data_IF_924060896996
#
_entry.id   IF_924060896996
#
_cell.length_a   1.000
_cell.length_b   1.000
_cell.length_c   1.000
_cell.angle_alpha   90.00
_cell.angle_beta   90.00
_cell.angle_gamma   90.00
#
_symmetry.space_group_name_H-M   'P 1'
#
loop_
_entity.id
_entity.type
_entity.pdbx_description
1 polymer ?
#
# COMPACT_ATOMS: atom_id res chain seq x y z
N UNK A 1 -50.33 26.99 3.76
CA UNK A 1 -49.18 26.19 4.44
C UNK A 1 -50.01 24.73 4.89
N UNK A 2 -49.70 23.61 3.52
CA UNK A 2 -49.66 22.43 3.55
C UNK A 2 -48.32 22.04 4.20
N UNK A 3 -48.49 21.11 4.89
CA UNK A 3 -46.91 19.91 5.16
C UNK A 3 -47.03 19.14 3.71
N UNK A 4 -45.68 19.14 3.08
CA UNK A 4 -45.22 18.32 2.13
C UNK A 4 -45.81 17.22 1.80
N UNK A 5 -46.12 16.74 0.23
CA UNK A 5 -45.98 15.54 -0.22
C UNK A 5 -44.72 14.70 -0.22
N UNK A 6 -43.30 14.94 0.10
CA UNK A 6 -42.27 14.33 0.37
C UNK A 6 -42.88 13.45 1.84
N UNK A 7 -43.07 13.78 2.99
CA UNK A 7 -42.79 12.61 3.86
C UNK A 7 -43.75 11.53 3.51
N UNK A 8 -44.78 11.16 2.55
CA UNK A 8 -46.00 10.15 2.30
C UNK A 8 -45.07 9.09 1.22
N UNK A 9 -44.14 9.56 0.58
CA UNK A 9 -43.50 8.13 0.38
C UNK A 9 -42.24 7.68 0.85
N UNK A 10 -41.90 8.09 1.92
CA UNK A 10 -41.26 7.82 2.55
C UNK A 10 -41.76 6.14 3.74
N UNK A 11 -42.75 6.68 4.01
CA UNK A 11 -43.34 6.24 5.24
C UNK A 11 -44.01 4.98 4.06
N UNK A 12 -44.30 4.75 2.76
CA UNK A 12 -44.92 3.38 2.46
C UNK A 12 -43.96 2.71 1.55
N UNK A 13 -42.44 3.22 1.65
CA UNK A 13 -41.22 2.14 1.46
C UNK A 13 -41.24 1.19 2.58
N UNK A 14 -41.39 2.13 4.43
CA UNK A 14 -41.19 1.21 5.69
C UNK A 14 -42.16 0.42 6.08
N UNK A 15 -43.67 0.38 5.14
CA UNK A 15 -44.55 -0.95 5.58
C UNK A 15 -44.72 -1.74 4.38
N UNK A 16 -43.79 -1.64 3.38
CA UNK A 16 -43.97 -3.33 2.82
C UNK A 16 -42.68 -4.05 3.21
N UNK A 17 -42.20 -3.78 4.16
CA UNK A 17 -41.17 -4.93 4.84
C UNK A 17 -41.89 -5.40 5.75
N UNK A 18 -43.23 -5.40 6.33
CA UNK A 18 -43.78 -5.50 7.76
C UNK A 18 -44.20 -6.76 6.85
N UNK A 19 -44.35 -7.81 6.17
CA UNK A 19 -44.93 -9.22 5.73
C UNK A 19 -43.88 -10.10 5.32
N UNK A 20 -42.66 -10.43 6.07
CA UNK A 20 -41.52 -11.49 6.27
C UNK A 20 -41.71 -11.70 7.03
N UNK A 21 -42.57 -13.11 7.41
CA UNK A 21 -42.72 -14.00 8.47
C UNK A 21 -41.56 -14.01 9.11
N UNK A 22 -41.28 -13.90 10.99
CA UNK A 22 -40.78 -14.08 11.72
C UNK A 22 -40.42 -15.56 12.39
N UNK A 23 -39.30 -16.12 11.30
CA UNK A 23 -38.13 -17.11 11.09
C UNK A 23 -37.28 -16.56 12.69
N UNK A 24 -37.59 -16.88 14.07
CA UNK A 24 -36.44 -16.97 14.66
C UNK A 24 -34.96 -16.39 14.18
N UNK A 25 -34.17 -15.58 13.55
CA UNK A 25 -33.24 -16.07 13.50
C UNK A 25 -32.81 -15.04 14.66
N UNK A 26 -31.32 -15.57 15.50
CA UNK A 26 -30.49 -15.20 16.75
C UNK A 26 -29.98 -13.36 16.23
N UNK A 27 -30.43 -12.71 16.76
CA UNK A 27 -29.88 -11.42 16.90
C UNK A 27 -28.43 -11.47 16.59
N UNK A 28 -27.44 -12.49 17.66
CA UNK A 28 -26.13 -12.35 17.74
C UNK A 28 -25.73 -12.86 15.76
N UNK A 29 -26.52 -13.35 15.07
CA UNK A 29 -25.69 -13.06 13.60
C UNK A 29 -26.10 -12.22 12.70
N UNK A 30 -26.69 -11.01 13.56
CA UNK A 30 -26.14 -9.78 12.64
C UNK A 30 -25.28 -9.30 12.76
N UNK A 31 -24.27 -9.50 13.73
CA UNK A 31 -23.25 -8.85 14.74
C UNK A 31 -21.77 -8.99 13.96
N UNK A 32 -21.96 -10.01 13.05
CA UNK A 32 -20.88 -10.47 12.46
C UNK A 32 -21.10 -9.61 10.91
N UNK A 33 -21.08 -8.16 10.46
CA UNK A 33 -20.17 -7.86 9.72
C UNK A 33 -19.12 -7.81 9.26
N UNK A 34 -18.27 -8.81 8.34
CA UNK A 34 -16.89 -8.42 8.40
C UNK A 34 -16.48 -7.06 8.45
N UNK A 35 -15.71 -6.73 9.13
CA UNK A 35 -15.11 -5.39 8.82
C UNK A 35 -14.13 -5.38 7.31
N UNK A 36 -14.90 -4.57 6.18
CA UNK A 36 -14.82 -4.71 4.77
C UNK A 36 -13.68 -3.96 5.18
N UNK A 37 -12.85 -4.03 4.32
CA UNK A 37 -10.81 -3.53 4.09
C UNK A 37 -11.84 -2.11 3.19
N UNK A 38 -11.21 -1.32 2.97
CA UNK A 38 -11.41 -0.25 2.23
C UNK A 38 -10.81 -0.70 0.79
N UNK A 39 -10.05 -1.32 -0.01
CA UNK A 39 -10.18 -2.32 -0.71
C UNK A 39 -10.70 -3.16 -1.02
N UNK A 40 -11.25 -3.40 -2.34
CA UNK A 40 -11.87 -5.27 -2.33
C UNK A 40 -10.33 -5.37 -2.84
N UNK A 41 -10.23 -6.92 -3.12
CA UNK A 41 -8.80 -7.45 -3.52
C UNK A 41 -8.86 -7.78 -4.95
N UNK A 42 -9.53 -7.07 -5.36
CA UNK A 42 -9.87 -6.80 -7.07
C UNK A 42 -9.10 -6.01 -7.25
N UNK A 43 -8.73 -4.70 -6.41
CA UNK A 43 -7.96 -3.75 -6.78
C UNK A 43 -6.55 -4.05 -6.98
N UNK A 44 -5.77 -5.05 -6.64
CA UNK A 44 -4.66 -5.30 -6.94
C UNK A 44 -4.21 -5.38 -8.07
N UNK A 45 -5.48 -6.47 -8.96
CA UNK A 45 -5.13 -6.72 -10.21
C UNK A 45 -4.58 -7.43 -10.17
N UNK A 46 -3.83 -8.56 -9.59
CA UNK A 46 -2.76 -9.54 -9.90
C UNK A 46 -3.01 -10.69 -11.19
N UNK A 47 -4.46 -10.81 -11.25
CA UNK A 47 -4.21 -11.31 -12.95
C UNK A 47 -3.71 -10.65 -14.19
N UNK A 48 -4.11 -9.03 -13.96
CA UNK A 48 -3.53 -8.62 -15.42
C UNK A 48 -1.95 -8.20 -15.20
N UNK A 49 -1.43 -8.21 -14.01
CA UNK A 49 0.06 -7.92 -13.43
C UNK A 49 0.48 -9.15 -14.12
N UNK A 50 0.57 -10.56 -13.86
CA UNK A 50 0.93 -11.69 -14.20
C UNK A 50 0.27 -11.87 -15.95
N UNK A 51 -0.61 -11.24 -16.22
CA UNK A 51 -0.60 -11.39 -17.82
C UNK A 51 0.26 -10.18 -18.62
N UNK A 52 0.55 -9.20 -17.86
CA UNK A 52 1.60 -8.76 -18.79
C UNK A 52 3.13 -9.18 -18.37
N UNK A 53 3.34 -9.68 -17.06
CA UNK A 53 4.52 -10.36 -17.33
C UNK A 53 4.97 -11.73 -18.01
N UNK A 54 3.85 -12.59 -18.60
CA UNK A 54 3.54 -13.48 -19.08
C UNK A 54 4.09 -12.76 -20.74
N UNK A 55 4.27 -11.53 -21.21
CA UNK A 55 4.78 -11.21 -22.05
C UNK A 55 6.53 -11.51 -22.17
N UNK A 56 6.46 -11.75 -23.45
CA UNK A 56 7.88 -12.18 -24.09
C UNK A 56 9.25 -11.39 -24.40
N UNK A 57 9.03 -10.23 -23.44
CA UNK A 57 10.05 -9.10 -22.99
C UNK A 57 10.13 -9.33 -21.55
N UNK A 58 9.65 -10.41 -20.73
CA UNK A 58 10.00 -10.66 -19.68
C UNK A 58 10.63 -12.26 -19.92
N UNK A 59 10.59 -13.21 -21.12
CA UNK A 59 11.09 -14.06 -20.95
C UNK A 59 12.76 -14.82 -21.46
N UNK A 60 13.19 -13.45 -22.27
CA UNK A 60 14.35 -14.05 -22.48
C UNK A 60 15.57 -13.78 -21.10
N UNK A 61 15.32 -13.14 -19.77
CA UNK A 61 16.31 -12.94 -19.00
C UNK A 61 15.79 -13.54 -18.09
N UNK A 62 16.87 -14.01 -16.79
CA UNK A 62 16.46 -14.38 -15.39
C UNK A 62 16.77 -12.90 -14.22
N UNK A 63 15.80 -13.06 -14.11
CA UNK A 63 16.21 -11.69 -12.51
C UNK A 63 17.64 -11.30 -12.05
N UNK A 64 18.50 -12.75 -11.95
CA UNK A 64 19.66 -12.58 -10.91
C UNK A 64 20.42 -12.58 -12.20
N UNK A 65 20.52 -12.91 -13.30
CA UNK A 65 21.51 -12.59 -13.81
C UNK A 65 21.64 -11.19 -15.44
N UNK A 66 19.92 -10.60 -14.85
CA UNK A 66 19.80 -9.07 -15.41
C UNK A 66 20.43 -8.36 -14.24
N UNK A 67 20.19 -8.53 -13.00
CA UNK A 67 20.91 -7.85 -11.88
C UNK A 67 22.35 -7.83 -11.79
N UNK A 68 22.88 -8.83 -11.95
CA UNK A 68 24.48 -8.99 -11.92
C UNK A 68 25.18 -8.20 -13.22
N UNK A 69 24.53 -8.51 -14.42
CA UNK A 69 24.90 -7.60 -15.59
C UNK A 69 24.51 -6.16 -14.95
N UNK A 70 23.32 -5.61 -15.12
CA UNK A 70 23.16 -4.33 -14.36
C UNK A 70 24.67 -4.11 -13.53
N UNK A 71 24.93 -4.80 -12.22
CA UNK A 71 25.87 -4.44 -11.31
C UNK A 71 27.44 -4.57 -11.65
N UNK A 72 27.89 -4.51 -12.94
CA UNK A 72 28.93 -5.03 -13.82
C UNK A 72 28.87 -4.04 -14.20
N UNK A 73 28.20 -3.50 -15.32
CA UNK A 73 27.95 -2.28 -16.13
C UNK A 73 28.19 -1.05 -15.11
N UNK A 74 27.28 -0.72 -14.44
CA UNK A 74 27.71 0.09 -13.26
C UNK A 74 29.03 0.33 -13.02
N UNK A 75 29.56 -0.74 -12.27
CA UNK A 75 30.72 -0.91 -11.16
C UNK A 75 31.60 -0.50 -12.26
N UNK A 76 31.97 -0.85 -13.67
CA UNK A 76 32.76 -0.33 -14.75
C UNK A 76 32.53 0.59 -15.17
N UNK A 77 31.80 1.87 -14.70
CA UNK A 77 31.75 2.41 -15.52
C UNK A 77 30.81 2.94 -15.70
N UNK A 78 30.29 2.18 -16.77
CA UNK A 78 28.67 2.17 -17.66
C UNK A 78 27.74 2.91 -17.05
N UNK A 79 27.03 2.88 -18.07
CA UNK A 79 25.95 3.47 -17.69
C UNK A 79 24.42 2.03 -17.90
N UNK A 80 24.11 1.51 -17.39
CA UNK A 80 22.62 0.76 -17.35
C UNK A 80 21.28 1.27 -18.32
N UNK A 81 20.79 0.47 -18.65
CA UNK A 81 19.61 0.75 -19.22
C UNK A 81 18.79 1.24 -18.34
N UNK A 82 17.97 2.46 -18.51
CA UNK A 82 16.55 2.30 -17.60
C UNK A 82 15.30 1.46 -18.01
N UNK A 83 15.36 0.73 -18.98
CA UNK A 83 14.47 -0.02 -19.37
C UNK A 83 15.03 -2.05 -18.72
N UNK A 84 16.05 -2.23 -18.73
CA UNK A 84 16.73 -3.23 -18.10
C UNK A 84 16.71 -2.91 -16.90
N UNK A 85 16.75 -1.41 -16.21
CA UNK A 85 16.67 -1.84 -14.59
C UNK A 85 14.73 -2.11 -14.39
N UNK A 86 14.13 -1.32 -15.01
CA UNK A 86 12.59 -1.71 -15.15
C UNK A 86 12.35 -3.07 -15.39
N UNK A 87 13.24 -3.62 -16.21
CA UNK A 87 12.76 -5.34 -16.14
C UNK A 87 12.99 -6.19 -15.02
N UNK A 88 14.05 -5.79 -14.70
CA UNK A 88 14.71 -6.47 -13.41
C UNK A 88 13.79 -6.15 -12.28
N UNK A 89 13.49 -4.97 -12.13
CA UNK A 89 12.09 -4.76 -11.26
C UNK A 89 10.88 -5.46 -11.24
N UNK A 90 10.36 -5.24 -12.32
CA UNK A 90 9.48 -6.68 -12.58
C UNK A 90 9.50 -7.82 -12.21
N UNK A 91 10.34 -8.47 -12.36
CA UNK A 91 11.00 -9.83 -12.25
C UNK A 91 11.62 -10.25 -10.51
N UNK A 92 11.23 -9.15 -9.56
CA UNK A 92 11.89 -9.55 -8.43
C UNK A 92 11.15 -10.86 -8.00
N UNK A 93 9.56 -10.61 -7.95
CA UNK A 93 8.91 -12.18 -8.02
C UNK A 93 9.93 -13.58 -8.11
N UNK A 94 10.75 -13.18 -9.15
CA UNK A 94 11.91 -15.02 -9.53
C UNK A 94 12.99 -14.59 -8.02
N UNK A 95 13.24 -13.60 -7.16
CA UNK A 95 14.23 -14.03 -6.22
C UNK A 95 13.35 -14.67 -5.11
N UNK A 96 13.80 -14.65 -4.38
CA UNK A 96 14.03 -15.04 -2.91
C UNK A 96 14.01 -14.13 -1.65
N UNK A 97 13.52 -13.71 -0.28
CA UNK A 97 13.81 -12.77 0.58
C UNK A 97 14.85 -12.75 0.98
N UNK A 98 15.95 -13.74 0.98
CA UNK A 98 17.36 -13.61 0.96
C UNK A 98 18.34 -12.65 0.07
N UNK A 99 17.63 -12.68 -0.84
CA UNK A 99 18.30 -11.55 -2.05
C UNK A 99 18.26 -10.21 -1.98
N UNK A 100 17.24 -9.43 -0.66
CA UNK A 100 16.72 -8.29 -0.44
C UNK A 100 18.15 -7.47 -0.51
N UNK A 101 19.29 -8.07 0.27
CA UNK A 101 20.18 -7.06 0.19
C UNK A 101 21.09 -6.64 -1.06
N UNK A 102 21.17 -8.38 -2.11
CA UNK A 102 21.70 -7.70 -3.39
C UNK A 102 20.28 -7.12 -4.46
N UNK A 103 18.90 -6.86 -4.13
CA UNK A 103 17.88 -6.03 -4.90
C UNK A 103 18.74 -4.50 -4.38
N UNK A 104 18.38 -4.37 -2.98
CA UNK A 104 18.75 -2.84 -2.33
C UNK A 104 20.13 -2.29 -2.99
N UNK A 105 21.15 -3.23 -3.31
CA UNK A 105 22.61 -2.67 -3.60
C UNK A 105 22.36 -2.51 -5.01
N UNK A 106 21.26 -2.99 -5.94
CA UNK A 106 21.13 -2.99 -7.58
C UNK A 106 20.34 -1.36 -6.94
N UNK A 107 19.71 -1.22 -6.58
CA UNK A 107 18.30 -0.09 -6.70
C UNK A 107 19.29 0.89 -5.91
N UNK A 108 20.18 1.31 -5.05
CA UNK A 108 21.09 2.53 -3.96
C UNK A 108 22.03 2.56 -5.73
N UNK A 109 22.58 1.53 -6.21
CA UNK A 109 24.17 1.98 -6.99
C UNK A 109 23.34 2.92 -8.10
N UNK A 110 22.15 2.10 -8.72
CA UNK A 110 21.31 2.56 -10.05
C UNK A 110 20.69 3.72 -9.85
N UNK A 111 20.29 4.47 -8.87
CA UNK A 111 19.72 5.54 -8.41
C UNK A 111 21.36 6.69 -8.68
N UNK A 112 22.28 6.43 -8.32
CA UNK A 112 23.53 7.38 -8.08
C UNK A 112 24.08 7.58 -10.02
N UNK A 113 23.43 6.33 -10.68
CA UNK A 113 23.85 6.59 -12.15
C UNK A 113 23.31 8.13 -12.66
N UNK A 114 23.40 8.04 -14.04
CA UNK A 114 22.70 9.54 -14.95
C UNK A 114 21.49 8.91 -15.61
N UNK A 115 21.07 7.65 -15.66
CA UNK A 115 20.05 6.63 -16.14
C UNK A 115 18.97 6.57 -15.24
N UNK A 116 19.18 7.11 -13.85
CA UNK A 116 17.71 7.53 -12.73
C UNK A 116 16.84 8.27 -12.91
N UNK A 117 17.27 9.02 -13.36
CA UNK A 117 16.06 10.56 -14.18
C UNK A 117 15.23 10.05 -15.60
N UNK A 118 16.10 8.93 -15.95
CA UNK A 118 15.05 8.08 -17.02
C UNK A 118 14.09 6.86 -16.37
N UNK A 119 13.84 6.49 -15.21
CA UNK A 119 13.50 5.68 -14.89
C UNK A 119 11.76 5.76 -15.08
N UNK A 120 11.57 3.97 -15.15
CA UNK A 120 9.93 3.77 -15.95
C UNK A 120 9.04 3.64 -14.78
N UNK A 121 7.72 4.90 -14.84
CA UNK A 121 6.70 4.80 -13.97
C UNK A 121 6.36 3.30 -13.39
N UNK A 122 6.31 2.50 -14.11
CA UNK A 122 6.64 0.95 -13.66
C UNK A 122 7.17 0.61 -12.89
N UNK A 123 8.36 0.89 -12.38
CA UNK A 123 9.71 0.88 -11.81
C UNK A 123 9.18 0.43 -10.09
N UNK A 124 8.82 1.47 -10.13
CA UNK A 124 8.14 1.73 -8.38
C UNK A 124 7.21 0.79 -7.72
N UNK A 125 6.14 1.38 -8.85
CA UNK A 125 5.13 -0.43 -8.48
C UNK A 125 5.54 -1.65 -8.79
N UNK A 126 6.49 -1.92 -9.59
CA UNK A 126 7.14 -3.39 -9.48
C UNK A 126 8.27 -3.50 -8.40
N UNK A 127 8.60 -2.80 -7.58
CA UNK A 127 9.46 -2.87 -6.52
C UNK A 127 8.48 -3.40 -5.19
N UNK A 128 7.67 -2.46 -4.66
CA UNK A 128 6.27 -2.75 -4.01
C UNK A 128 6.04 -3.96 -4.15
N UNK A 129 5.76 -4.22 -5.00
CA UNK A 129 5.06 -5.82 -5.32
C UNK A 129 5.69 -6.79 -5.25
N UNK A 130 7.20 -6.52 -5.61
CA UNK A 130 8.16 -7.64 -5.32
C UNK A 130 8.41 -7.52 -3.69
N UNK A 131 8.39 -6.41 -2.67
CA UNK A 131 8.67 -6.48 -1.27
C UNK A 131 7.62 -7.12 -0.38
N UNK A 132 6.12 -6.92 -0.62
CA UNK A 132 5.11 -7.33 -0.28
C UNK A 132 5.02 -8.88 -0.50
N UNK A 133 5.67 -9.17 -1.65
CA UNK A 133 6.08 -10.87 -1.95
C UNK A 133 6.77 -11.55 -1.54
N UNK A 134 7.95 -10.62 -0.98
CA UNK A 134 8.91 -11.45 0.16
C UNK A 134 8.12 -11.16 1.47
N UNK A 135 7.18 -10.48 1.69
CA UNK A 135 6.49 -10.65 3.22
C UNK A 135 8.23 -9.77 4.05
N UNK A 136 8.72 -9.00 3.52
CA UNK A 136 10.02 -7.84 3.88
C UNK A 136 9.24 -6.70 4.71
N UNK A 137 8.56 -6.42 5.14
CA UNK A 137 7.93 -4.63 5.16
C UNK A 137 8.74 -3.91 5.58
N UNK A 138 9.29 -4.60 7.05
CA UNK A 138 10.74 -3.16 7.06
C UNK A 138 11.66 -2.70 6.14
N UNK A 139 11.93 -3.78 5.26
CA UNK A 139 12.87 -3.21 4.39
C UNK A 139 12.27 -2.29 3.15
N UNK A 140 10.95 -2.89 2.68
CA UNK A 140 10.29 -1.53 1.78
C UNK A 140 9.86 0.08 2.54
N UNK A 141 9.67 -0.50 3.75
CA UNK A 141 9.96 1.18 4.71
C UNK A 141 11.57 1.62 4.70
N UNK A 142 12.03 0.83 4.93
CA UNK A 142 13.96 1.56 4.97
C UNK A 142 14.25 2.22 3.48
N UNK A 143 13.41 1.30 2.65
CA UNK A 143 14.01 2.31 1.33
C UNK A 143 13.45 3.06 1.40
N UNK A 144 12.02 3.38 1.58
CA UNK A 144 11.21 4.74 1.11
C UNK A 144 12.04 5.51 1.93
N UNK A 145 12.03 5.30 3.42
CA UNK A 145 12.58 6.32 4.11
C UNK A 145 14.24 7.34 3.56
N UNK A 146 14.79 6.36 3.03
CA UNK A 146 16.04 6.39 2.20
C UNK A 146 15.78 6.82 0.90
N UNK A 147 14.51 7.61 0.21
CA UNK A 147 14.09 8.02 -1.08
C UNK A 147 15.17 8.71 -1.55
N UNK A 148 15.87 9.31 -0.89
CA UNK A 148 17.29 10.38 -1.87
C UNK A 148 18.02 9.39 -2.18
N UNK A 149 18.27 8.48 -1.80
CA UNK A 149 19.43 7.62 -2.33
C UNK A 149 18.86 6.61 -3.15
N UNK A 150 17.61 5.86 -2.95
CA UNK A 150 17.34 4.64 -3.51
C UNK A 150 16.08 5.28 -4.94
N UNK A 151 15.99 6.54 -4.90
CA UNK A 151 15.20 6.80 -5.89
C UNK A 151 13.68 6.06 -5.95
N UNK A 152 13.21 5.51 -5.03
CA UNK A 152 12.17 5.01 -4.85
C UNK A 152 10.79 6.23 -4.31
N UNK A 153 10.06 6.60 -5.68
CA UNK A 153 9.10 7.26 -5.01
C UNK A 153 7.24 6.49 -5.18
N UNK A 154 6.66 6.78 -4.00
CA UNK A 154 5.40 6.10 -4.43
C UNK A 154 4.50 6.76 -5.56
N UNK A 155 4.06 5.91 -6.44
CA UNK A 155 3.13 6.22 -6.84
C UNK A 155 2.00 5.85 -6.53
N UNK A 156 0.38 6.56 -6.52
CA UNK A 156 -1.26 6.09 -6.29
C UNK A 156 -1.19 4.79 -6.01
N UNK A 157 -0.77 3.87 -6.92
CA UNK A 157 -1.28 2.54 -7.03
C UNK A 157 -0.16 1.71 -5.91
N UNK A 158 0.90 1.93 -5.70
CA UNK A 158 1.95 1.70 -4.96
C UNK A 158 1.40 1.76 -2.89
N UNK A 159 1.01 3.49 -3.25
CA UNK A 159 0.79 3.66 -1.83
C UNK A 159 -0.40 3.06 -1.31
N UNK A 160 -1.31 3.07 -1.85
CA UNK A 160 -2.71 2.06 -2.02
C UNK A 160 -1.98 0.90 -1.90
N UNK A 161 -1.40 -0.33 -2.32
CA UNK A 161 -0.81 -1.37 -1.82
C UNK A 161 -0.76 -1.47 -0.82
N UNK A 162 0.40 -0.17 -0.37
CA UNK A 162 1.54 -0.49 0.92
C UNK A 162 0.42 -0.34 2.58
N UNK A 163 -0.39 0.57 1.96
CA UNK A 163 -1.30 1.31 2.70
C UNK A 163 -2.53 -0.19 3.04
N UNK A 164 -2.92 -0.38 2.26
CA UNK A 164 -3.77 -1.52 2.50
C UNK A 164 -3.40 -2.92 2.76
N UNK A 165 -2.21 -3.35 2.75
CA UNK A 165 -1.52 -4.32 3.59
C UNK A 165 -1.18 -4.05 4.96
N UNK A 166 -0.69 -2.82 5.23
CA UNK A 166 -0.42 -2.56 6.48
C UNK A 166 -2.00 -1.94 7.51
N UNK A 167 -2.85 -1.47 7.11
CA UNK A 167 -4.39 -1.18 7.40
C UNK A 167 -4.87 -2.77 8.12
N UNK A 168 -5.01 -3.67 6.87
CA UNK A 168 -5.12 -5.39 7.03
C UNK A 168 -4.13 -5.83 8.42
N UNK A 169 -3.53 -5.38 8.39
CA UNK A 169 -2.29 -5.76 9.46
C UNK A 169 -2.29 -5.32 10.76
N UNK A 170 -3.02 -4.37 10.65
CA UNK A 170 -3.24 -3.04 11.96
C UNK A 170 -1.72 -2.97 12.58
N UNK A 171 -0.73 -2.63 11.33
CA UNK A 171 0.16 -2.07 11.54
C UNK A 171 0.19 -0.63 11.38
N UNK A 172 -0.37 0.11 12.28
CA UNK A 172 -0.93 1.40 12.00
C UNK A 172 0.22 2.45 11.91
N UNK A 173 1.35 2.17 12.70
CA UNK A 173 2.95 2.87 12.69
C UNK A 173 3.32 3.08 11.40
N UNK A 174 3.20 1.59 10.67
CA UNK A 174 3.95 1.50 9.41
C UNK A 174 3.34 1.67 8.65
N UNK A 175 1.44 1.94 8.33
CA UNK A 175 1.26 3.07 7.48
C UNK A 175 0.86 4.01 7.39
N UNK A 176 1.45 4.74 8.99
CA UNK A 176 1.41 6.16 9.10
C UNK A 176 2.61 6.74 8.40
N UNK A 177 3.92 5.65 8.81
CA UNK A 177 5.06 6.23 7.94
C UNK A 177 4.91 6.21 6.42
N UNK A 178 4.11 5.29 5.40
CA UNK A 178 3.57 5.56 4.04
C UNK A 178 2.80 6.79 4.24
N UNK A 179 1.64 7.59 4.89
CA UNK A 179 1.60 8.42 4.73
C UNK A 179 2.03 9.59 5.23
N UNK A 180 3.57 9.41 5.55
CA UNK A 180 4.49 10.23 5.81
C UNK A 180 5.63 10.54 4.87
N UNK A 181 5.41 9.63 3.98
CA UNK A 181 6.47 9.19 2.52
C UNK A 181 5.14 10.34 1.31
N UNK A 182 3.98 10.00 1.54
CA UNK A 182 3.34 10.92 0.85
C UNK A 182 3.43 12.47 1.33
N UNK A 183 3.37 12.42 2.14
CA UNK A 183 3.63 13.92 2.37
C UNK A 183 5.11 14.77 1.94
N UNK A 184 5.77 14.15 2.33
CA UNK A 184 6.93 14.30 1.65
C UNK A 184 7.32 14.56 0.32
N UNK A 185 6.34 13.98 -0.47
CA UNK A 185 6.50 13.49 -1.75
C UNK A 185 5.33 15.23 -2.41
N UNK A 186 4.21 15.72 -1.26
CA UNK A 186 3.54 16.47 -1.86
C UNK A 186 2.33 16.31 -2.34
N UNK A 187 2.07 14.91 -2.33
CA UNK A 187 0.86 14.48 -2.83
C UNK A 187 -0.36 14.75 -2.97
N UNK A 188 -0.84 15.26 -1.30
CA UNK A 188 -1.96 15.94 -0.79
C UNK A 188 -1.84 17.48 -1.51
N UNK A 189 -1.42 17.71 -2.02
CA UNK A 189 -1.14 19.39 -2.12
C UNK A 189 -2.03 19.70 -3.46
N UNK A 190 -1.82 18.61 -4.60
CA UNK A 190 -2.34 18.82 -5.83
C UNK A 190 -3.46 18.05 -6.49
N UNK A 191 -4.73 19.14 -6.07
CA UNK A 191 -6.33 18.82 -5.73
C UNK A 191 -6.59 18.62 -7.19
N UNK A 192 -5.70 18.20 -8.37
CA UNK A 192 -5.82 17.70 -9.74
C UNK A 192 -5.67 16.26 -9.86
N UNK A 193 -4.73 15.35 -9.11
CA UNK A 193 -4.17 14.46 -9.46
C UNK A 193 -4.72 13.51 -7.73
N UNK A 194 -5.29 13.75 -6.70
CA UNK A 194 -5.45 13.37 -5.47
C UNK A 194 -6.21 11.88 -5.64
N UNK A 195 -6.28 11.24 -5.18
CA UNK A 195 -6.84 9.47 -5.61
C UNK A 195 -7.73 9.82 -4.07
N UNK A 196 -9.39 9.80 -4.34
CA UNK A 196 -10.34 9.37 -2.95
C UNK A 196 -9.86 8.27 -2.00
N UNK A 197 -9.29 7.37 -3.03
CA UNK A 197 -8.88 6.12 -2.26
C UNK A 197 -7.92 6.27 -1.63
N UNK A 198 -6.94 6.70 -1.87
CA UNK A 198 -5.34 6.97 -1.07
C UNK A 198 -5.61 7.80 0.05
N UNK A 199 -6.19 8.49 0.11
CA UNK A 199 -6.68 9.86 0.94
C UNK A 199 -7.39 8.91 1.94
N UNK A 200 -8.67 7.65 1.80
CA UNK A 200 -9.64 7.58 2.88
C UNK A 200 -9.03 6.52 3.46
N UNK A 201 -7.53 5.82 2.49
CA UNK A 201 -6.85 4.97 3.86
C UNK A 201 -6.10 5.77 4.52
N UNK A 202 -5.51 6.54 4.17
CA UNK A 202 -4.48 7.53 5.07
C UNK A 202 -4.75 7.69 5.90
N UNK A 203 -6.31 8.89 6.04
CA UNK A 203 -7.16 8.64 7.06
C UNK A 203 -7.89 7.76 8.23
N UNK A 204 -7.76 6.85 7.41
CA UNK A 204 -8.01 5.89 7.86
C UNK A 204 -6.89 5.36 9.40
N UNK A 205 -6.06 5.20 8.37
CA UNK A 205 -4.81 4.64 9.29
C UNK A 205 -3.84 5.73 10.43
N UNK A 206 -3.95 7.25 10.26
CA UNK A 206 -3.65 8.02 11.06
C UNK A 206 -4.76 7.98 12.03
N UNK A 207 -5.97 8.27 11.75
CA UNK A 207 -7.21 8.03 12.92
C UNK A 207 -7.03 7.14 13.67
N UNK A 208 -6.43 5.97 13.13
CA UNK A 208 -6.58 5.03 14.08
C UNK A 208 -5.30 5.05 15.10
N UNK A 209 -4.27 5.15 14.56
CA UNK A 209 -3.01 5.20 14.94
C UNK A 209 -3.02 6.23 16.55
N UNK A 210 -3.64 7.38 15.97
CA UNK A 210 -4.20 8.71 17.18
C UNK A 210 -5.32 7.73 18.17
N UNK A 211 -6.02 6.68 17.97
CA UNK A 211 -6.86 6.02 18.71
C UNK A 211 -5.92 5.32 19.18
N UNK A 212 -5.39 4.69 18.93
CA UNK A 212 -4.43 3.85 19.85
C UNK A 212 -3.53 4.26 20.79
N UNK A 213 -2.79 5.67 21.00
CA UNK A 213 -2.08 6.46 21.06
C UNK A 213 -3.12 7.20 22.60
N UNK A 214 -4.45 7.47 21.88
CA UNK A 214 -5.02 7.74 22.71
C UNK A 214 -5.21 6.85 24.13
N UNK A 215 -5.93 5.79 23.73
CA UNK A 215 -6.12 4.34 24.81
C UNK A 215 -4.71 3.53 25.37
N UNK A 216 -3.31 4.17 24.87
CA UNK A 216 -2.34 3.99 25.99
C UNK A 216 -2.00 5.12 26.94
N UNK A 217 -1.97 6.34 26.85
CA UNK A 217 -2.52 7.59 27.70
C UNK A 217 -3.39 7.65 28.58
N UNK A 218 -4.63 6.77 28.53
CA UNK A 218 -5.41 6.74 29.53
C UNK A 218 -5.59 5.91 30.60
N UNK A 219 -4.45 4.37 29.91
CA UNK A 219 -3.96 3.36 30.78
C UNK A 219 -3.07 3.58 31.96
N UNK A 220 -1.85 4.72 31.37
CA UNK A 220 -0.97 4.91 32.02
C UNK A 220 -1.50 5.61 33.76
N UNK A 221 -2.07 6.54 32.94
CA UNK A 221 -3.30 7.46 33.95
C UNK A 221 -3.56 6.47 35.88
N UNK A 222 -4.40 5.41 35.07
CA UNK A 222 -4.79 5.16 36.20
C UNK A 222 -4.11 4.00 37.22
N UNK A 223 -2.78 3.64 36.55
CA UNK A 223 -1.55 3.08 37.36
C UNK A 223 -0.95 4.14 37.81
N UNK A 224 -1.05 4.96 38.06
CA UNK A 224 -0.42 6.27 39.20
C UNK A 224 -1.40 6.47 40.83
N UNK A 225 -2.47 6.68 40.27
CA UNK A 225 -3.15 6.69 41.70
C UNK A 225 -3.09 5.28 42.72
N UNK A 226 -2.88 4.38 42.42
CA UNK A 226 -2.87 3.39 43.40
C UNK A 226 -1.46 2.83 44.06
N UNK A 227 -0.61 3.76 43.98
CA UNK A 227 0.45 3.69 44.56
C UNK A 227 0.83 4.07 45.99
N UNK A 228 -0.03 4.91 46.29
CA UNK A 228 -0.56 5.69 47.87
C UNK A 228 -1.59 5.44 48.34
N UNK A 229 -1.63 3.79 48.73
CA UNK A 229 -2.28 3.57 49.92
C UNK A 229 -1.44 2.75 50.64
#
# INVERSE_FOLDING_TARGET
>A
MGPNNFTRVCITYLRTCELIAFARLSLASVLHMPSRSILPQTYRCDHLWEQRLAHDSFKSVSARDLGLSILHTIDSGGSASPLDYDIFANKLHELDAISTDFIESIIKKYSKTQSAIQVVDSTAHAIVRGYLGFQRHEKILELLRERAYTGVFLDEVSANLLLDHFVDAQEWSAATEVVWELCLQEYFQSAASISPVTVALALHASKQLIQVGLAECTSTDSSADNADE
#
